data_IF_766631801524
#
_entry.id   IF_766631801524
#
_cell.length_a   1.000
_cell.length_b   1.000
_cell.length_c   1.000
_cell.angle_alpha   90.00
_cell.angle_beta   90.00
_cell.angle_gamma   90.00
#
_symmetry.space_group_name_H-M   'P 1'
#
loop_
_entity.id
_entity.type
_entity.pdbx_description
1 polymer ?
#
# COMPACT_ATOMS: atom_id res chain seq x y z
N UNK A 1 -59.56 -21.64 7.75
CA UNK A 1 -60.00 -23.41 7.66
C UNK A 1 -58.96 -24.16 7.87
N UNK A 2 -59.13 -25.01 9.00
CA UNK A 2 -57.79 -26.16 9.07
C UNK A 2 -57.29 -26.18 8.75
N UNK A 3 -55.31 -26.83 9.49
CA UNK A 3 -55.58 -27.65 10.85
C UNK A 3 -54.45 -27.42 11.65
N UNK A 4 -54.26 -27.56 12.73
CA UNK A 4 -53.10 -27.52 13.46
C UNK A 4 -52.02 -28.82 13.88
N UNK A 5 -51.19 -29.04 14.74
CA UNK A 5 -50.40 -30.24 15.03
C UNK A 5 -49.13 -30.84 14.00
N UNK A 6 -48.30 -31.35 14.62
CA UNK A 6 -47.79 -31.90 15.99
C UNK A 6 -46.34 -32.34 16.24
N UNK A 7 -45.35 -31.52 17.19
CA UNK A 7 -44.26 -32.24 17.49
C UNK A 7 -43.60 -33.76 17.47
N UNK A 8 -42.89 -34.32 17.06
CA UNK A 8 -42.42 -35.78 17.53
C UNK A 8 -41.10 -35.66 18.09
N UNK A 9 -40.34 -35.99 19.25
CA UNK A 9 -39.17 -35.70 19.46
C UNK A 9 -38.96 -37.49 19.76
N UNK A 10 -37.66 -37.88 18.52
CA UNK A 10 -36.70 -39.59 19.43
C UNK A 10 -35.22 -38.99 19.72
N UNK A 11 -35.14 -39.48 21.38
CA UNK A 11 -33.83 -39.71 21.56
C UNK A 11 -33.12 -41.03 21.71
N UNK A 12 -32.24 -41.61 21.46
CA UNK A 12 -31.68 -42.92 22.10
C UNK A 12 -29.80 -42.72 21.02
N UNK A 13 -29.04 -42.60 22.80
CA UNK A 13 -28.46 -43.93 23.43
C UNK A 13 -28.13 -44.70 22.83
N UNK A 14 -27.17 -45.73 23.17
CA UNK A 14 -25.79 -45.03 23.91
C UNK A 14 -24.84 -46.49 23.85
N UNK A 15 -23.23 -46.24 23.94
CA UNK A 15 -22.31 -46.88 24.49
C UNK A 15 -21.84 -48.29 23.14
N UNK A 16 -20.13 -47.36 23.12
CA UNK A 16 -19.43 -47.37 24.00
C UNK A 16 -18.60 -48.47 23.62
N UNK A 17 -16.83 -48.88 23.03
CA UNK A 17 -16.01 -49.72 23.34
C UNK A 17 -14.78 -48.56 22.90
N UNK A 18 -14.32 -47.90 23.14
CA UNK A 18 -12.44 -48.31 24.48
C UNK A 18 -11.45 -48.93 23.44
N UNK A 19 -10.28 -48.06 23.48
CA UNK A 19 -8.91 -48.38 23.23
C UNK A 19 -8.17 -49.47 23.85
N UNK A 20 -7.01 -49.79 24.24
CA UNK A 20 -5.68 -49.19 24.18
C UNK A 20 -4.35 -49.77 23.46
N UNK A 21 -3.54 -48.55 23.43
CA UNK A 21 -2.20 -48.96 23.05
C UNK A 21 -1.47 -49.47 23.81
N UNK A 22 0.28 -49.68 23.86
CA UNK A 22 0.61 -49.77 22.47
C UNK A 22 1.50 -50.76 22.54
N UNK A 23 2.81 -50.91 21.70
CA UNK A 23 3.89 -52.12 21.11
C UNK A 23 4.89 -51.52 20.83
N UNK A 24 6.64 -51.41 21.46
CA UNK A 24 7.76 -51.58 20.90
C UNK A 24 8.34 -52.25 21.78
N UNK A 25 9.39 -52.62 21.93
CA UNK A 25 10.80 -52.75 20.66
C UNK A 25 11.36 -54.09 20.93
N UNK A 26 12.95 -54.44 19.63
CA UNK A 26 14.20 -55.18 20.33
C UNK A 26 14.72 -54.82 18.42
N UNK A 27 15.52 -53.65 18.60
CA UNK A 27 17.20 -54.14 19.05
C UNK A 27 17.98 -55.33 18.98
N UNK A 28 18.87 -55.48 18.11
CA UNK A 28 20.64 -54.16 18.20
C UNK A 28 21.30 -55.20 17.05
N UNK A 29 22.21 -54.39 16.27
CA UNK A 29 23.79 -54.03 16.36
C UNK A 29 24.27 -54.74 15.80
N UNK A 30 25.14 -54.13 14.84
CA UNK A 30 26.25 -54.56 14.94
C UNK A 30 27.12 -52.92 14.36
N UNK A 31 27.96 -52.05 14.91
CA UNK A 31 29.16 -51.39 15.16
C UNK A 31 30.96 -51.46 14.48
N UNK A 32 31.11 -50.89 13.81
CA UNK A 32 32.69 -50.32 13.75
C UNK A 32 33.02 -49.36 12.82
N UNK A 33 33.50 -47.92 13.14
CA UNK A 33 34.67 -47.76 14.05
C UNK A 33 35.23 -46.36 14.39
N UNK A 34 34.86 -45.44 15.17
CA UNK A 34 35.98 -44.81 15.11
C UNK A 34 37.23 -43.52 14.55
N UNK A 35 37.72 -42.84 14.07
CA UNK A 35 38.12 -41.87 15.23
C UNK A 35 39.14 -41.73 15.41
N UNK A 36 40.10 -40.50 15.29
CA UNK A 36 41.02 -40.16 16.14
C UNK A 36 41.32 -38.69 15.60
N UNK A 37 41.37 -37.15 16.22
CA UNK A 37 41.60 -37.37 17.51
C UNK A 37 43.20 -36.54 17.68
N UNK A 38 43.80 -35.34 17.84
CA UNK A 38 44.52 -34.65 18.30
C UNK A 38 44.57 -33.60 18.64
N UNK A 39 44.39 -32.85 19.76
CA UNK A 39 44.86 -31.47 20.40
C UNK A 39 46.13 -31.48 21.12
N UNK A 40 46.74 -30.39 20.93
CA UNK A 40 47.62 -29.62 22.41
C UNK A 40 48.48 -28.82 21.61
N UNK A 41 48.79 -27.88 23.41
CA UNK A 41 49.49 -26.33 22.73
C UNK A 41 51.06 -26.68 23.46
N UNK A 42 51.65 -25.83 24.14
CA UNK A 42 52.24 -24.09 23.25
C UNK A 42 53.14 -24.08 23.40
N UNK A 43 53.97 -22.77 23.10
CA UNK A 43 55.30 -22.28 23.92
C UNK A 43 55.30 -20.42 23.70
N UNK A 44 55.97 -19.45 24.64
CA UNK A 44 56.22 -18.27 24.80
C UNK A 44 56.95 -17.52 23.76
N UNK A 45 56.54 -16.40 23.82
CA UNK A 45 58.03 -14.85 24.06
C UNK A 45 56.97 -13.91 24.30
N UNK A 46 58.03 -13.03 25.42
CA UNK A 46 57.49 -11.72 26.18
C UNK A 46 57.55 -10.49 24.93
N UNK A 47 57.34 -9.33 25.64
CA UNK A 47 58.08 -7.35 25.79
C UNK A 47 56.78 -7.20 24.74
N UNK A 48 56.47 -5.60 24.79
CA UNK A 48 56.63 -4.80 26.20
C UNK A 48 57.24 -3.44 25.48
N UNK A 49 56.46 -2.03 25.14
CA UNK A 49 56.41 -1.19 26.22
C UNK A 49 55.25 0.21 25.36
N UNK A 50 54.51 0.79 26.10
CA UNK A 50 55.00 2.47 26.39
C UNK A 50 55.36 3.57 25.53
N UNK A 51 55.06 4.35 25.19
CA UNK A 51 53.59 5.00 25.89
C UNK A 51 54.07 7.02 25.19
N UNK A 52 53.16 7.64 25.95
CA UNK A 52 53.19 9.29 25.67
C UNK A 52 52.35 10.11 24.56
N UNK A 53 51.93 11.00 25.23
CA UNK A 53 51.36 12.41 24.27
C UNK A 53 51.80 13.04 23.63
N UNK A 54 51.55 14.24 23.07
CA UNK A 54 51.37 15.66 23.49
C UNK A 54 50.16 16.04 22.48
N UNK A 55 50.13 17.62 22.69
CA UNK A 55 49.08 18.49 22.66
C UNK A 55 48.84 19.76 21.57
N UNK A 56 47.51 20.35 21.35
CA UNK A 56 47.86 22.04 20.72
C UNK A 56 46.83 21.83 19.47
N UNK A 57 45.76 22.33 19.13
CA UNK A 57 45.08 23.39 19.58
C UNK A 57 45.71 25.07 18.47
N UNK A 58 44.93 25.75 17.36
CA UNK A 58 43.80 26.60 17.86
C UNK A 58 43.72 27.24 16.63
N UNK A 59 43.28 27.67 16.43
CA UNK A 59 41.97 28.95 16.04
C UNK A 59 41.85 29.34 14.30
N UNK A 60 40.91 30.42 14.08
CA UNK A 60 41.13 31.11 13.40
C UNK A 60 40.46 31.71 11.95
N UNK A 61 39.55 32.01 11.37
CA UNK A 61 38.88 33.14 10.89
C UNK A 61 39.61 34.27 10.41
N UNK A 62 38.99 35.14 9.28
CA UNK A 62 37.86 35.40 8.61
C UNK A 62 37.98 36.25 7.50
N UNK A 63 36.79 36.26 6.51
CA UNK A 63 36.55 37.68 5.42
C UNK A 63 37.47 37.85 4.72
N UNK A 64 37.11 38.59 3.53
CA UNK A 64 35.48 39.21 2.85
C UNK A 64 35.78 39.61 1.34
N UNK A 65 34.91 40.11 0.84
CA UNK A 65 34.32 40.91 -0.48
C UNK A 65 35.21 41.00 -1.91
N UNK A 66 34.74 40.54 -3.01
CA UNK A 66 34.09 41.68 -3.72
C UNK A 66 35.00 42.41 -4.79
N UNK A 67 34.45 42.55 -5.96
CA UNK A 67 33.67 42.88 -7.12
C UNK A 67 34.07 42.66 -9.02
N UNK A 68 33.58 42.32 -9.72
CA UNK A 68 32.96 43.05 -10.31
C UNK A 68 33.40 42.97 -12.26
N UNK A 69 32.69 42.59 -13.48
CA UNK A 69 32.89 42.71 -14.39
C UNK A 69 34.14 42.37 -15.57
N UNK A 70 33.40 41.63 -16.40
CA UNK A 70 33.97 40.87 -17.86
C UNK A 70 33.99 41.85 -18.93
N UNK A 71 34.75 41.52 -20.22
CA UNK A 71 34.05 41.53 -21.21
C UNK A 71 35.01 40.27 -21.83
N UNK A 72 34.40 39.86 -23.50
CA UNK A 72 34.55 38.72 -23.97
C UNK A 72 35.44 38.95 -24.73
N UNK A 73 36.33 38.27 -25.74
CA UNK A 73 36.66 37.58 -26.67
C UNK A 73 37.56 36.12 -27.07
N UNK A 74 37.30 35.41 -27.49
CA UNK A 74 38.05 34.09 -28.04
C UNK A 74 39.37 34.30 -29.11
N UNK A 75 40.45 33.53 -28.62
CA UNK A 75 41.06 32.79 -29.62
C UNK A 75 42.11 31.84 -29.21
N UNK A 76 42.56 31.03 -29.67
CA UNK A 76 43.44 30.32 -29.34
C UNK A 76 44.84 30.13 -28.47
N UNK A 77 44.89 29.14 -27.57
CA UNK A 77 46.03 28.03 -27.61
C UNK A 77 47.55 28.84 -27.29
N UNK A 78 47.61 29.44 -25.61
CA UNK A 78 48.59 29.06 -25.22
C UNK A 78 49.24 28.39 -23.59
N UNK A 79 49.72 27.42 -23.37
CA UNK A 79 50.39 26.85 -22.56
C UNK A 79 50.41 27.46 -20.68
N UNK A 80 49.43 27.14 -19.69
CA UNK A 80 49.58 27.38 -18.63
C UNK A 80 49.85 26.11 -17.83
N UNK A 81 50.87 26.02 -16.86
CA UNK A 81 51.24 24.68 -15.95
C UNK A 81 50.13 24.55 -15.17
N UNK A 82 49.43 23.20 -14.52
CA UNK A 82 48.56 23.20 -13.80
C UNK A 82 49.39 22.88 -12.49
N UNK A 83 49.57 23.46 -11.37
CA UNK A 83 49.80 23.59 -10.02
C UNK A 83 49.65 22.33 -9.71
N UNK A 84 50.01 21.60 -9.04
CA UNK A 84 49.98 20.56 -8.22
C UNK A 84 49.15 20.68 -6.80
N UNK A 85 47.45 20.76 -7.09
CA UNK A 85 46.85 20.25 -5.84
C UNK A 85 45.91 19.83 -6.06
N UNK A 86 45.31 18.29 -6.82
CA UNK A 86 44.73 17.78 -6.64
C UNK A 86 44.54 16.24 -6.88
N UNK A 87 45.90 15.79 -6.45
CA UNK A 87 46.31 14.02 -6.65
C UNK A 87 46.05 13.33 -5.50
N UNK A 88 43.73 13.54 -4.88
CA UNK A 88 43.51 12.55 -4.41
C UNK A 88 42.33 12.34 -5.34
N UNK A 89 42.21 10.91 -5.72
CA UNK A 89 40.96 10.51 -6.29
C UNK A 89 41.13 9.97 -7.79
N UNK A 90 42.20 8.83 -7.83
CA UNK A 90 42.28 8.30 -9.14
C UNK A 90 40.33 7.86 -9.58
N UNK A 91 39.86 8.75 -10.62
CA UNK A 91 39.12 7.95 -11.38
C UNK A 91 39.20 6.72 -11.81
N UNK A 92 38.67 5.27 -10.62
CA UNK A 92 38.72 3.81 -11.14
C UNK A 92 37.37 3.91 -12.41
N UNK A 93 37.99 4.21 -13.57
CA UNK A 93 37.15 3.52 -14.47
C UNK A 93 37.11 2.19 -14.77
N UNK A 94 36.05 1.88 -14.47
CA UNK A 94 35.47 0.18 -14.65
C UNK A 94 36.53 -0.78 -15.59
N UNK A 95 37.43 -0.13 -17.00
CA UNK A 95 37.93 -0.57 -18.05
C UNK A 95 38.70 0.08 -18.28
N UNK A 96 39.86 0.04 -19.45
CA UNK A 96 40.51 1.16 -19.87
C UNK A 96 40.03 1.48 -21.15
N UNK A 97 39.84 2.94 -21.68
CA UNK A 97 39.54 3.64 -22.83
C UNK A 97 40.10 3.00 -24.26
N UNK A 98 39.70 2.70 -24.83
CA UNK A 98 39.74 2.24 -26.38
C UNK A 98 39.73 0.76 -25.98
N UNK A 99 39.75 -0.31 -25.15
CA UNK A 99 39.87 -1.71 -24.90
C UNK A 99 38.65 -2.11 -25.26
N UNK A 100 38.56 -3.41 -26.23
CA UNK A 100 37.62 -4.01 -26.71
C UNK A 100 37.70 -5.31 -25.87
N UNK A 101 36.14 -6.12 -25.14
CA UNK A 101 36.42 -7.35 -25.05
C UNK A 101 34.84 -7.83 -25.96
N UNK A 102 34.89 -9.44 -25.03
CA UNK A 102 33.65 -10.03 -26.01
C UNK A 102 32.51 -9.96 -24.11
N UNK A 103 31.30 -10.08 -24.87
CA UNK A 103 30.03 -9.73 -23.94
C UNK A 103 29.49 -11.32 -25.00
N UNK A 104 27.80 -10.90 -24.02
CA UNK A 104 26.76 -11.49 -24.36
C UNK A 104 25.68 -10.63 -24.92
N UNK A 105 25.19 -10.83 -25.83
CA UNK A 105 24.20 -9.95 -26.86
C UNK A 105 22.44 -10.41 -26.16
N UNK A 106 21.63 -9.29 -26.71
CA UNK A 106 20.59 -9.58 -25.84
C UNK A 106 19.68 -10.83 -26.48
N UNK A 107 20.32 -11.34 -27.74
CA UNK A 107 19.88 -12.68 -28.38
C UNK A 107 20.29 -14.04 -27.58
N UNK A 108 21.84 -13.67 -27.02
CA UNK A 108 22.50 -14.83 -26.61
C UNK A 108 23.45 -15.15 -27.46
N UNK A 109 24.24 -14.38 -28.63
CA UNK A 109 25.14 -14.33 -29.66
C UNK A 109 26.12 -13.28 -28.84
N UNK A 110 27.81 -13.67 -29.30
CA UNK A 110 28.70 -13.48 -28.89
C UNK A 110 29.52 -12.38 -29.52
N UNK A 111 28.98 -11.13 -28.84
CA UNK A 111 29.26 -9.97 -29.69
C UNK A 111 30.67 -9.38 -28.90
N UNK A 112 30.77 -8.18 -29.05
CA UNK A 112 31.60 -7.12 -28.67
C UNK A 112 31.25 -5.60 -28.03
N UNK A 113 32.12 -5.23 -27.09
CA UNK A 113 31.73 -4.25 -26.64
C UNK A 113 32.87 -3.27 -26.40
N UNK A 114 32.64 -1.67 -26.73
CA UNK A 114 34.07 -0.78 -26.30
C UNK A 114 33.81 -0.25 -25.18
N UNK A 115 34.95 -0.20 -24.63
CA UNK A 115 35.05 0.82 -23.68
C UNK A 115 35.31 2.07 -23.32
N UNK A 116 34.74 3.17 -23.31
CA UNK A 116 35.28 4.70 -23.66
C UNK A 116 35.69 5.37 -22.54
N UNK A 117 34.70 5.58 -21.57
CA UNK A 117 34.52 5.53 -20.08
C UNK A 117 34.26 4.66 -19.06
N UNK A 118 33.15 3.78 -19.88
CA UNK A 118 32.70 2.96 -18.96
C UNK A 118 32.07 1.66 -19.93
N UNK A 119 32.03 0.44 -20.29
CA UNK A 119 31.49 -0.54 -21.12
C UNK A 119 30.48 0.10 -21.93
N UNK A 120 30.15 0.20 -23.38
CA UNK A 120 29.17 0.89 -24.07
C UNK A 120 28.24 -0.59 -24.64
N UNK A 121 27.23 -0.47 -25.33
CA UNK A 121 26.44 -1.63 -25.09
C UNK A 121 27.02 -3.14 -26.12
N UNK A 122 26.61 -4.12 -25.66
CA UNK A 122 27.35 -5.15 -26.58
C UNK A 122 26.65 -5.22 -27.95
N UNK A 123 27.64 -5.39 -28.99
CA UNK A 123 27.40 -5.03 -30.30
C UNK A 123 27.21 -6.41 -31.00
N UNK A 124 26.40 -7.11 -31.74
CA UNK A 124 26.72 -8.12 -32.05
C UNK A 124 27.25 -7.94 -33.26
N UNK A 125 28.12 -9.63 -33.31
CA UNK A 125 28.49 -9.92 -34.74
C UNK A 125 27.95 -10.10 -36.04
N UNK A 126 28.76 -9.73 -36.85
CA UNK A 126 27.83 -10.12 -38.41
C UNK A 126 27.34 -11.67 -38.33
N UNK A 127 26.52 -11.78 -39.38
CA UNK A 127 25.42 -13.25 -39.53
C UNK A 127 26.52 -14.27 -39.38
N UNK A 128 26.41 -15.71 -38.80
CA UNK A 128 27.16 -16.57 -39.02
C UNK A 128 26.24 -17.72 -39.60
N UNK A 129 26.60 -17.78 -40.95
CA UNK A 129 25.42 -18.94 -41.72
C UNK A 129 25.85 -20.50 -41.51
N UNK A 130 24.76 -21.21 -41.12
CA UNK A 130 24.72 -22.39 -41.13
C UNK A 130 24.18 -22.99 -39.28
N UNK A 131 24.27 -22.06 -38.36
CA UNK A 131 24.09 -22.37 -37.12
C UNK A 131 22.46 -22.30 -37.02
N UNK A 132 21.49 -21.70 -37.58
CA UNK A 132 20.33 -21.56 -37.20
C UNK A 132 20.51 -20.32 -36.21
N UNK A 133 20.87 -19.76 -36.20
CA UNK A 133 20.79 -18.55 -34.66
C UNK A 133 20.54 -17.26 -35.52
N UNK A 134 20.18 -16.05 -34.65
CA UNK A 134 19.81 -14.86 -34.64
C UNK A 134 21.32 -14.46 -34.18
N UNK A 135 22.22 -13.86 -34.91
CA UNK A 135 23.78 -13.57 -34.79
C UNK A 135 23.78 -12.37 -34.38
N UNK A 136 23.26 -11.38 -34.97
CA UNK A 136 23.43 -10.19 -35.11
C UNK A 136 22.16 -9.23 -34.30
N UNK A 137 21.20 -10.42 -33.94
CA UNK A 137 19.89 -9.45 -33.04
C UNK A 137 18.97 -8.96 -33.34
N UNK A 138 18.70 -8.98 -35.38
CA UNK A 138 18.07 -8.26 -35.98
C UNK A 138 16.53 -8.96 -35.98
N UNK A 139 16.13 -9.94 -35.24
CA UNK A 139 14.72 -10.71 -35.42
C UNK A 139 14.68 -11.54 -36.46
N UNK A 140 15.83 -11.69 -37.22
CA UNK A 140 15.84 -12.99 -38.59
C UNK A 140 17.45 -13.71 -38.37
N UNK A 141 16.88 -14.96 -38.84
CA UNK A 141 18.02 -15.58 -38.59
C UNK A 141 18.58 -16.06 -40.26
N UNK A 142 20.16 -15.94 -40.15
CA UNK A 142 20.59 -16.17 -41.15
C UNK A 142 20.30 -15.70 -42.37
N UNK A 143 20.03 -14.47 -42.57
CA UNK A 143 19.85 -13.17 -43.67
C UNK A 143 20.92 -12.74 -43.78
N UNK A 144 20.98 -12.60 -45.62
CA UNK A 144 22.50 -12.38 -46.14
C UNK A 144 22.80 -13.41 -46.71
N UNK A 145 23.01 -14.67 -46.59
CA UNK A 145 23.57 -15.67 -46.64
C UNK A 145 23.55 -16.64 -47.74
N UNK A 146 24.31 -17.07 -48.90
CA UNK A 146 23.79 -17.84 -49.89
C UNK A 146 23.73 -18.99 -49.42
N UNK A 147 22.12 -19.45 -50.30
CA UNK A 147 21.63 -20.44 -50.01
C UNK A 147 21.56 -21.54 -49.00
N UNK A 148 21.37 -21.47 -47.48
CA UNK A 148 21.53 -22.19 -46.77
C UNK A 148 20.17 -22.74 -46.47
N UNK A 149 20.26 -24.14 -45.84
CA UNK A 149 19.18 -25.14 -45.58
C UNK A 149 18.07 -24.09 -45.11
N UNK A 150 16.65 -24.69 -45.00
CA UNK A 150 15.86 -23.77 -44.22
C UNK A 150 16.20 -23.99 -42.75
N UNK A 151 16.46 -23.31 -42.28
CA UNK A 151 16.18 -23.12 -40.72
C UNK A 151 14.65 -22.68 -40.24
N UNK A 152 13.80 -23.89 -40.88
CA UNK A 152 12.42 -23.19 -40.25
C UNK A 152 13.12 -23.17 -38.59
N UNK A 153 13.16 -22.21 -37.36
CA UNK A 153 13.12 -23.16 -36.18
C UNK A 153 11.63 -23.38 -35.25
N UNK A 154 11.74 -24.83 -34.82
CA UNK A 154 10.36 -25.26 -34.05
C UNK A 154 10.01 -24.20 -33.76
N UNK A 155 9.00 -23.71 -34.14
CA UNK A 155 7.72 -22.99 -33.24
C UNK A 155 7.44 -23.99 -32.54
N UNK A 156 7.48 -24.15 -31.67
CA UNK A 156 7.03 -25.12 -30.70
C UNK A 156 5.56 -24.67 -30.33
N UNK A 157 4.65 -25.34 -31.39
CA UNK A 157 3.47 -24.81 -31.94
C UNK A 157 2.36 -25.30 -30.73
N UNK A 158 2.55 -24.56 -29.63
CA UNK A 158 1.85 -24.12 -28.79
C UNK A 158 0.42 -23.63 -29.15
N UNK A 159 -0.60 -24.07 -28.66
CA UNK A 159 -2.34 -22.75 -28.82
C UNK A 159 -1.67 -21.69 -28.28
N UNK A 160 -2.42 -20.58 -28.70
CA UNK A 160 -2.58 -19.21 -27.76
C UNK A 160 -3.56 -18.65 -27.62
N UNK A 161 -3.58 -18.27 -25.92
CA UNK A 161 -4.96 -17.72 -25.47
C UNK A 161 -5.49 -16.62 -25.84
N UNK A 162 -6.20 -16.13 -26.29
CA UNK A 162 -7.01 -14.79 -26.39
C UNK A 162 -8.01 -14.81 -25.29
N UNK A 163 -8.18 -13.34 -25.21
CA UNK A 163 -9.55 -13.20 -24.12
C UNK A 163 -10.04 -11.98 -24.54
N UNK A 164 -11.51 -11.98 -24.84
CA UNK A 164 -12.54 -11.00 -24.64
C UNK A 164 -13.33 -10.38 -24.16
N UNK A 165 -13.55 -9.70 -23.89
CA UNK A 165 -14.25 -8.96 -22.35
C UNK A 165 -15.75 -8.10 -23.22
N UNK A 166 -16.86 -8.43 -23.47
CA UNK A 166 -17.54 -7.73 -24.08
C UNK A 166 -17.65 -6.87 -23.84
N UNK A 167 -17.78 -6.12 -22.06
CA UNK A 167 -18.33 -4.95 -21.25
C UNK A 167 -16.95 -3.55 -21.84
N UNK A 168 -15.73 -4.34 -22.56
CA UNK A 168 -14.77 -3.71 -22.69
C UNK A 168 -13.72 -3.84 -22.03
N UNK A 169 -12.82 -2.70 -21.26
CA UNK A 169 -11.37 -2.18 -20.83
C UNK A 169 -12.23 -1.48 -19.31
N UNK A 170 -13.40 -0.66 -19.60
CA UNK A 170 -13.91 0.24 -18.00
C UNK A 170 -14.77 0.25 -17.87
N UNK A 171 -15.13 0.04 -16.76
CA UNK A 171 -16.78 -0.38 -16.52
C UNK A 171 -17.03 0.14 -14.64
N UNK A 172 -18.40 0.57 -14.41
CA UNK A 172 -18.73 0.38 -12.93
C UNK A 172 -18.68 -0.95 -12.01
N UNK A 173 -18.38 -0.75 -10.66
CA UNK A 173 -19.00 -1.60 -9.83
C UNK A 173 -19.89 -2.41 -10.09
N UNK A 174 -20.79 -3.62 -10.30
CA UNK A 174 -21.31 -4.59 -9.74
C UNK A 174 -21.89 -4.74 -11.30
N UNK A 175 -20.88 -4.54 -12.22
CA UNK A 175 -20.89 -5.24 -13.54
C UNK A 175 -20.83 -6.70 -13.81
N UNK A 176 -21.30 -7.05 -14.70
CA UNK A 176 -21.58 -8.85 -15.19
C UNK A 176 -20.42 -8.46 -16.25
N UNK A 177 -18.98 -9.58 -15.77
CA UNK A 177 -18.61 -8.92 -17.09
C UNK A 177 -18.32 -10.83 -17.66
N UNK A 178 -18.67 -10.59 -19.13
CA UNK A 178 -18.68 -11.45 -19.96
C UNK A 178 -17.36 -11.55 -21.00
N UNK A 179 -16.80 -12.78 -20.39
CA UNK A 179 -15.50 -13.51 -20.90
C UNK A 179 -15.85 -14.59 -21.96
N UNK A 180 -14.66 -14.29 -22.88
CA UNK A 180 -14.73 -15.08 -23.91
C UNK A 180 -13.28 -15.57 -24.69
N UNK A 181 -13.45 -17.17 -24.21
CA UNK A 181 -12.13 -17.41 -24.83
C UNK A 181 -12.04 -18.01 -26.52
N UNK A 182 -13.20 -17.51 -27.41
CA UNK A 182 -13.37 -17.86 -28.56
C UNK A 182 -12.43 -17.54 -29.74
N UNK A 183 -11.39 -16.54 -29.05
CA UNK A 183 -10.81 -16.52 -30.16
C UNK A 183 -9.14 -16.94 -30.01
N UNK A 184 -9.26 -18.12 -29.03
CA UNK A 184 -7.97 -19.25 -28.86
C UNK A 184 -7.70 -19.87 -30.16
N UNK A 185 -7.00 -20.29 -30.23
CA UNK A 185 -6.25 -20.84 -31.64
C UNK A 185 -5.14 -21.79 -31.49
N UNK A 186 -5.04 -22.81 -31.72
CA UNK A 186 -4.25 -24.15 -31.62
C UNK A 186 -3.50 -24.54 -32.94
N UNK A 187 -2.16 -24.22 -33.30
CA UNK A 187 -1.92 -24.62 -34.77
C UNK A 187 -1.76 -26.06 -35.63
N UNK A 188 -1.36 -26.42 -36.40
CA UNK A 188 -1.64 -27.67 -37.03
C UNK A 188 -2.87 -28.62 -37.19
N UNK A 189 -4.15 -27.79 -37.19
CA UNK A 189 -5.01 -27.94 -37.28
C UNK A 189 -6.21 -28.98 -35.83
N UNK A 190 -5.38 -28.74 -34.78
CA UNK A 190 -5.88 -28.96 -33.67
C UNK A 190 -7.27 -27.83 -32.76
N UNK A 191 -7.71 -28.45 -32.16
CA UNK A 191 -8.80 -27.64 -31.47
C UNK A 191 -8.36 -26.84 -29.49
N UNK A 192 -8.92 -26.22 -29.63
CA UNK A 192 -8.94 -25.95 -28.00
C UNK A 192 -10.07 -26.75 -27.45
N UNK A 193 -9.57 -27.19 -26.57
CA UNK A 193 -10.37 -28.01 -25.22
C UNK A 193 -10.61 -28.06 -23.68
N UNK A 194 -9.79 -27.20 -23.57
CA UNK A 194 -9.48 -26.76 -22.38
C UNK A 194 -9.35 -25.47 -21.72
N UNK A 195 -9.50 -24.78 -20.24
CA UNK A 195 -9.39 -23.23 -20.16
C UNK A 195 -9.65 -23.42 -18.82
N UNK A 196 -8.12 -22.35 -18.21
CA UNK A 196 -8.17 -22.21 -17.17
C UNK A 196 -8.06 -20.45 -16.80
N UNK A 197 -8.98 -19.73 -16.39
CA UNK A 197 -9.16 -18.34 -15.70
C UNK A 197 -8.91 -18.26 -14.85
N UNK A 198 -8.12 -17.06 -14.43
CA UNK A 198 -7.49 -16.63 -13.00
C UNK A 198 -8.13 -15.24 -13.28
N UNK A 199 -8.05 -14.44 -11.90
CA UNK A 199 -8.40 -13.45 -11.27
C UNK A 199 -7.27 -12.80 -10.78
N UNK A 200 -6.57 -11.58 -10.77
CA UNK A 200 -6.34 -10.65 -9.60
C UNK A 200 -7.16 -9.78 -9.14
N UNK A 201 -8.30 -9.30 -8.32
CA UNK A 201 -8.74 -8.78 -8.17
C UNK A 201 -8.45 -7.68 -7.09
N UNK A 202 -9.03 -6.38 -6.56
CA UNK A 202 -8.12 -5.46 -5.70
C UNK A 202 -8.99 -6.16 -4.53
N UNK A 203 -8.36 -5.46 -3.13
CA UNK A 203 -8.78 -5.81 -2.11
C UNK A 203 -10.08 -6.15 -1.36
N UNK A 204 -10.39 -7.10 -0.86
CA UNK A 204 -11.79 -7.15 -0.43
C UNK A 204 -12.99 -7.37 -1.60
N UNK A 205 -12.16 -7.72 -2.53
CA UNK A 205 -13.60 -8.46 -3.35
C UNK A 205 -13.86 -9.83 -3.24
N UNK A 206 -14.42 -10.44 -3.86
CA UNK A 206 -15.38 -11.98 -3.05
C UNK A 206 -15.99 -12.43 -4.51
N UNK A 207 -15.33 -12.03 -5.67
CA UNK A 207 -15.70 -12.25 -6.77
C UNK A 207 -15.09 -13.71 -7.61
N UNK A 208 -16.05 -14.39 -8.05
CA UNK A 208 -16.25 -15.68 -8.36
C UNK A 208 -16.29 -15.70 -10.05
N UNK A 209 -15.78 -16.31 -10.82
CA UNK A 209 -16.19 -17.25 -12.05
C UNK A 209 -17.36 -17.89 -12.43
N UNK A 210 -18.40 -17.84 -13.08
CA UNK A 210 -19.32 -18.14 -12.97
C UNK A 210 -19.43 -18.85 -14.65
N UNK A 211 -19.90 -20.33 -14.70
CA UNK A 211 -20.27 -21.45 -13.81
C UNK A 211 -18.89 -21.57 -13.00
N UNK A 212 -17.73 -21.14 -13.43
CA UNK A 212 -16.29 -21.75 -12.78
C UNK A 212 -15.49 -21.29 -13.88
N UNK A 213 -13.69 -21.41 -13.62
CA UNK A 213 -12.57 -21.32 -14.22
C UNK A 213 -12.10 -22.03 -15.24
N UNK A 214 -12.92 -23.37 -15.87
CA UNK A 214 -12.64 -23.40 -16.94
C UNK A 214 -13.84 -23.57 -17.89
N UNK A 215 -14.40 -22.55 -17.69
CA UNK A 215 -15.83 -22.48 -18.51
C UNK A 215 -15.06 -22.15 -19.81
N UNK A 216 -15.38 -21.95 -21.20
CA UNK A 216 -15.17 -21.62 -22.30
C UNK A 216 -15.07 -19.94 -22.40
N UNK A 217 -16.65 -19.33 -21.65
CA UNK A 217 -16.89 -18.34 -21.75
C UNK A 217 -17.33 -18.21 -20.15
N UNK A 218 -16.77 -17.77 -18.62
CA UNK A 218 -17.60 -17.58 -18.05
C UNK A 218 -18.09 -15.98 -17.92
N UNK A 219 -18.77 -15.55 -16.89
CA UNK A 219 -18.87 -14.51 -16.35
C UNK A 219 -18.36 -14.34 -14.62
N UNK A 220 -17.46 -12.94 -14.19
CA UNK A 220 -17.25 -12.75 -13.50
C UNK A 220 -17.97 -11.04 -12.92
N UNK A 221 -18.96 -11.07 -11.78
CA UNK A 221 -19.35 -9.45 -11.16
C UNK A 221 -18.08 -9.14 -10.63
N UNK A 222 -18.03 -8.14 -10.90
CA UNK A 222 -17.07 -6.75 -10.46
C UNK A 222 -17.30 -6.25 -9.15
N UNK A 223 -17.36 -6.26 -8.05
CA UNK A 223 -18.04 -6.34 -7.04
C UNK A 223 -16.99 -4.97 -6.12
N UNK A 224 -15.86 -4.65 -6.37
CA UNK A 224 -14.82 -3.86 -6.11
C UNK A 224 -14.29 -3.02 -7.33
N UNK A 225 -14.48 -1.21 -6.86
CA UNK A 225 -13.82 -0.42 -7.71
C UNK A 225 -11.95 -0.91 -7.76
N UNK A 226 -11.46 -0.59 -8.63
CA UNK A 226 -10.16 -0.74 -8.99
C UNK A 226 -9.84 -1.51 -10.27
N UNK A 227 -8.56 -1.74 -10.27
CA UNK A 227 -7.69 -2.69 -11.48
C UNK A 227 -8.02 -4.20 -11.01
N UNK A 228 -8.69 -4.80 -11.94
CA UNK A 228 -8.95 -6.37 -12.24
C UNK A 228 -7.61 -6.82 -13.49
N UNK A 229 -7.40 -7.28 -13.36
CA UNK A 229 -6.65 -8.49 -14.39
C UNK A 229 -6.82 -9.59 -13.95
N UNK A 230 -7.35 -9.71 -15.58
CA UNK A 230 -7.89 -11.32 -15.97
C UNK A 230 -6.91 -12.42 -16.86
N UNK A 231 -6.69 -13.66 -16.12
CA UNK A 231 -5.48 -14.00 -16.91
C UNK A 231 -6.30 -15.26 -17.82
N UNK A 232 -5.83 -15.94 -18.69
CA UNK A 232 -6.19 -17.28 -19.42
C UNK A 232 -5.27 -18.15 -19.85
N UNK A 233 -4.99 -19.66 -19.27
CA UNK A 233 -4.45 -20.55 -20.15
C UNK A 233 -5.39 -21.23 -20.62
N UNK A 234 -5.01 -22.30 -22.15
CA UNK A 234 -5.56 -23.06 -23.01
C UNK A 234 -5.04 -24.05 -23.10
N UNK A 235 -5.73 -25.52 -23.42
CA UNK A 235 -4.84 -26.33 -24.05
C UNK A 235 -5.59 -27.31 -24.55
N UNK A 236 -5.00 -27.48 -26.21
CA UNK A 236 -4.96 -28.43 -27.28
C UNK A 236 -5.67 -29.78 -27.18
N UNK A 237 -6.23 -30.11 -27.88
CA UNK A 237 -6.90 -31.21 -27.82
C UNK A 237 -5.76 -32.89 -27.65
N UNK A 238 -4.60 -32.55 -27.41
CA UNK A 238 -3.64 -33.34 -27.33
C UNK A 238 -2.90 -33.09 -25.84
N UNK A 239 -3.40 -32.24 -24.99
CA UNK A 239 -3.14 -31.81 -23.77
C UNK A 239 -1.71 -30.77 -24.04
N UNK A 240 -1.80 -30.15 -25.35
CA UNK A 240 -0.28 -28.88 -24.85
C UNK A 240 -0.72 -27.49 -23.85
N UNK A 241 -0.44 -27.45 -23.50
CA UNK A 241 -1.05 -25.46 -23.26
C UNK A 241 -0.44 -24.68 -24.16
N UNK A 242 -0.93 -23.70 -23.94
CA UNK A 242 -0.49 -22.24 -24.62
C UNK A 242 0.65 -22.12 -24.00
N UNK A 243 1.55 -21.89 -24.77
CA UNK A 243 3.17 -21.06 -24.34
C UNK A 243 3.30 -19.38 -23.98
N UNK A 244 2.22 -18.75 -23.88
CA UNK A 244 2.08 -18.10 -23.05
C UNK A 244 0.50 -17.56 -22.18
N UNK A 245 0.47 -17.18 -21.10
CA UNK A 245 -1.11 -16.76 -20.82
C UNK A 245 -1.22 -15.37 -21.03
N UNK A 246 -2.29 -15.50 -21.77
CA UNK A 246 -3.13 -14.09 -21.87
C UNK A 246 -3.41 -13.24 -21.01
N UNK A 247 -3.58 -11.91 -21.16
CA UNK A 247 -3.86 -11.20 -19.72
C UNK A 247 -4.81 -9.94 -20.36
N UNK A 248 -5.88 -9.39 -19.62
CA UNK A 248 -6.51 -8.48 -19.89
C UNK A 248 -6.35 -7.42 -18.48
N UNK A 249 -6.67 -6.40 -18.78
CA UNK A 249 -7.19 -5.75 -17.56
C UNK A 249 -8.53 -4.93 -17.67
N UNK A 250 -8.85 -4.74 -16.71
CA UNK A 250 -10.56 -3.73 -16.93
C UNK A 250 -9.90 -2.84 -15.96
N UNK A 251 -10.66 -1.45 -15.88
CA UNK A 251 -10.23 -0.29 -15.06
C UNK A 251 -12.15 -0.38 -14.47
N UNK A 252 -12.05 -0.66 -13.01
CA UNK A 252 -13.64 -0.88 -12.52
C UNK A 252 -13.80 0.64 -11.59
N UNK A 253 -14.86 1.71 -11.81
CA UNK A 253 -15.19 2.67 -11.46
C UNK A 253 -15.96 2.47 -10.63
N UNK A 254 -16.20 3.46 -9.35
CA UNK A 254 -17.29 2.83 -8.73
C UNK A 254 -19.00 3.46 -9.30
N UNK A 255 -19.77 2.75 -9.24
CA UNK A 255 -21.32 3.21 -10.36
C UNK A 255 -22.50 2.76 -8.55
N UNK A 256 -23.55 4.09 -8.79
CA UNK A 256 -23.82 4.41 -9.35
C UNK A 256 -22.33 6.25 -9.04
N UNK A 257 -22.46 6.64 -10.56
CA UNK A 257 -21.14 7.69 -10.32
C UNK A 257 -21.45 8.57 -9.42
N UNK A 258 -20.56 8.72 -8.23
CA UNK A 258 -20.49 9.76 -7.19
C UNK A 258 -20.44 10.98 -7.17
N UNK A 259 -21.79 11.62 -7.43
CA UNK A 259 -22.41 13.03 -8.12
C UNK A 259 -20.58 13.58 -6.85
N UNK A 260 -19.78 14.64 -7.72
CA UNK A 260 -18.75 15.41 -7.30
C UNK A 260 -19.30 16.31 -5.72
N UNK A 261 -19.47 14.88 -4.40
CA UNK A 261 -19.99 15.60 -3.48
C UNK A 261 -18.78 16.11 -2.51
N UNK A 262 -18.39 16.82 -2.03
CA UNK A 262 -17.31 17.87 -1.20
C UNK A 262 -17.07 16.71 0.28
N UNK A 263 -18.51 15.74 0.30
CA UNK A 263 -18.29 14.19 1.39
C UNK A 263 -18.60 15.21 2.50
N UNK A 264 -18.34 16.43 3.18
CA UNK A 264 -18.73 17.08 3.96
C UNK A 264 -20.28 17.66 4.25
N UNK A 265 -21.08 17.99 5.01
CA UNK A 265 -22.77 18.28 4.63
C UNK A 265 -22.75 19.30 4.79
N UNK A 266 -21.49 20.44 5.02
CA UNK A 266 -21.59 21.76 5.09
C UNK A 266 -21.22 22.16 3.54
N UNK A 267 -20.66 21.19 2.81
CA UNK A 267 -19.82 21.32 1.58
C UNK A 267 -18.19 21.68 1.33
N UNK A 268 -17.30 22.13 2.79
CA UNK A 268 -15.87 22.55 3.02
C UNK A 268 -15.49 21.48 3.23
N UNK A 269 -14.13 20.93 2.64
CA UNK A 269 -13.24 20.23 3.18
C UNK A 269 -11.94 20.91 3.45
N UNK A 270 -12.00 20.56 5.33
CA UNK A 270 -10.74 21.10 6.58
C UNK A 270 -9.47 20.09 6.27
N UNK A 271 -9.87 18.94 5.89
CA UNK A 271 -8.79 17.85 5.62
C UNK A 271 -8.69 17.19 4.91
N UNK A 272 -8.04 16.06 3.51
CA UNK A 272 -8.49 16.01 2.33
C UNK A 272 -9.00 16.87 1.33
N UNK A 273 -8.02 18.30 1.19
CA UNK A 273 -9.12 19.24 0.65
C UNK A 273 -9.39 19.44 -0.79
N UNK A 274 -8.33 18.76 -1.37
CA UNK A 274 -8.57 18.28 -2.90
C UNK A 274 -8.91 17.07 -3.06
N UNK A 275 -10.46 17.56 -3.73
CA UNK A 275 -11.49 16.61 -4.19
C UNK A 275 -10.95 15.50 -5.26
N UNK A 276 -9.63 16.02 -6.11
CA UNK A 276 -9.32 15.21 -7.19
C UNK A 276 -8.38 13.95 -6.91
N UNK A 277 -7.62 14.84 -6.02
CA UNK A 277 -6.92 13.43 -5.39
C UNK A 277 -7.42 12.91 -3.66
N UNK A 278 -8.18 12.89 -3.36
CA UNK A 278 -9.25 12.07 -2.49
C UNK A 278 -10.49 12.38 -2.40
N UNK A 279 -10.81 11.77 -4.01
CA UNK A 279 -12.15 11.85 -4.12
C UNK A 279 -13.32 10.95 -3.36
N UNK A 280 -13.04 9.98 -2.88
CA UNK A 280 -13.71 9.18 -1.57
C UNK A 280 -13.48 9.23 0.21
N UNK A 281 -12.59 10.20 0.28
CA UNK A 281 -12.28 10.32 1.44
C UNK A 281 -12.59 11.89 1.60
N UNK A 282 -12.95 12.69 2.99
CA UNK A 282 -12.84 14.08 3.27
C UNK A 282 -12.91 14.39 4.73
N UNK A 283 -11.99 15.35 5.04
CA UNK A 283 -12.01 15.81 6.19
C UNK A 283 -13.00 17.24 7.03
N UNK A 284 -14.01 16.48 7.69
CA UNK A 284 -15.17 17.50 8.29
C UNK A 284 -15.16 18.06 9.33
N UNK A 285 -14.68 19.28 9.39
CA UNK A 285 -14.67 19.63 10.63
C UNK A 285 -15.96 20.15 11.41
N UNK A 286 -16.26 20.23 12.71
CA UNK A 286 -17.25 20.61 13.30
C UNK A 286 -18.11 20.43 14.53
N UNK A 287 -18.97 20.28 15.11
CA UNK A 287 -19.42 20.37 16.22
C UNK A 287 -20.26 19.38 16.39
N UNK A 288 -20.76 18.71 18.19
CA UNK A 288 -21.78 18.17 18.05
C UNK A 288 -21.74 17.80 19.49
N UNK A 289 -22.68 17.41 19.81
CA UNK A 289 -23.15 17.43 20.89
C UNK A 289 -24.17 15.93 21.34
N UNK A 290 -24.57 15.19 19.91
CA UNK A 290 -24.73 13.62 20.79
C UNK A 290 -23.62 12.81 21.49
N UNK A 291 -23.63 11.97 21.87
CA UNK A 291 -22.12 11.56 22.14
C UNK A 291 -21.97 10.74 21.22
N UNK A 292 -20.54 10.30 20.99
CA UNK A 292 -19.96 8.98 20.82
C UNK A 292 -19.27 8.92 19.07
N UNK A 293 -18.53 7.72 19.00
CA UNK A 293 -17.99 7.97 17.35
C UNK A 293 -17.69 6.48 17.54
N UNK A 294 -18.76 6.19 17.94
CA UNK A 294 -18.13 4.74 18.01
C UNK A 294 -19.12 3.62 17.13
N UNK A 295 -19.10 2.33 16.43
CA UNK A 295 -19.90 1.67 15.40
C UNK A 295 -21.10 1.55 15.65
N UNK A 296 -21.95 1.58 17.26
CA UNK A 296 -23.61 2.11 17.34
C UNK A 296 -24.20 3.26 17.85
N UNK A 297 -22.71 4.40 17.98
CA UNK A 297 -23.12 5.47 18.26
C UNK A 297 -23.51 6.69 17.00
N UNK A 298 -23.40 6.23 15.97
CA UNK A 298 -22.91 7.20 14.66
C UNK A 298 -24.16 7.25 14.04
N UNK A 299 -25.74 7.54 14.15
CA UNK A 299 -26.51 7.91 13.92
C UNK A 299 -26.71 9.12 13.45
N UNK A 300 -26.62 9.96 12.45
CA UNK A 300 -27.18 11.31 11.84
C UNK A 300 -28.38 11.52 12.96
N UNK A 301 -28.42 12.83 13.26
CA UNK A 301 -29.85 13.13 14.63
C UNK A 301 -30.20 14.73 13.79
N UNK A 302 -29.50 15.08 13.21
CA UNK A 302 -29.27 16.84 12.63
C UNK A 302 -29.65 16.93 11.68
N UNK A 303 -29.73 15.67 10.90
CA UNK A 303 -30.51 15.52 8.93
C UNK A 303 -29.23 15.89 8.52
N UNK A 304 -27.96 15.51 8.94
CA UNK A 304 -26.74 15.26 7.34
C UNK A 304 -26.55 17.50 7.51
N UNK A 305 -27.10 18.40 8.61
CA UNK A 305 -26.74 19.62 8.76
C UNK A 305 -25.49 20.15 9.74
N UNK A 306 -24.63 19.61 9.90
CA UNK A 306 -23.29 19.76 10.76
C UNK A 306 -22.26 19.92 9.97
N UNK A 307 -20.97 20.66 10.33
CA UNK A 307 -20.08 21.51 9.88
C UNK A 307 -19.77 22.40 11.07
N UNK A 308 -18.43 23.06 11.11
CA UNK A 308 -17.88 24.00 11.14
C UNK A 308 -18.32 25.69 10.91
N UNK A 309 -18.79 25.16 9.77
CA UNK A 309 -19.74 26.71 9.00
C UNK A 309 -21.22 26.40 9.08
N UNK A 310 -22.13 27.30 8.83
CA UNK A 310 -23.43 26.87 7.95
C UNK A 310 -24.56 27.13 9.73
N UNK A 311 -26.08 26.40 9.47
CA UNK A 311 -26.37 26.76 10.27
C UNK A 311 -26.41 25.92 11.42
N UNK A 312 -25.81 24.65 11.43
CA UNK A 312 -25.52 23.93 13.04
C UNK A 312 -24.48 23.72 13.21
N UNK A 313 -23.72 24.72 13.28
CA UNK A 313 -22.00 25.40 13.62
C UNK A 313 -22.05 25.14 14.80
N UNK A 314 -22.87 24.98 16.22
CA UNK A 314 -22.67 25.07 17.03
C UNK A 314 -22.93 23.40 17.44
N UNK A 315 -23.22 22.46 16.66
CA UNK A 315 -23.13 21.18 16.63
C UNK A 315 -24.73 20.69 17.67
N UNK A 316 -25.67 21.52 17.79
CA UNK A 316 -26.75 21.00 18.77
C UNK A 316 -27.28 20.19 18.29
N UNK A 317 -27.59 19.66 18.94
CA UNK A 317 -29.02 18.04 18.27
C UNK A 317 -28.26 17.48 17.48
N UNK A 318 -26.71 17.31 16.82
CA UNK A 318 -26.43 16.70 15.96
C UNK A 318 -24.93 15.58 16.54
N UNK A 319 -24.81 14.53 15.53
CA UNK A 319 -23.98 13.27 16.02
C UNK A 319 -22.78 13.77 15.60
N UNK A 320 -21.66 12.87 15.83
CA UNK A 320 -20.58 12.97 14.55
C UNK A 320 -20.91 12.64 13.36
N UNK A 321 -21.84 11.80 13.25
CA UNK A 321 -22.14 11.42 11.59
C UNK A 321 -22.89 12.55 10.73
N UNK A 322 -23.22 13.87 11.47
CA UNK A 322 -24.46 14.65 11.12
C UNK A 322 -23.35 15.72 10.24
N UNK A 323 -21.89 15.55 10.62
CA UNK A 323 -20.86 16.16 9.89
C UNK A 323 -20.46 15.97 7.81
N UNK A 324 -21.08 14.44 8.09
CA UNK A 324 -21.13 13.53 6.87
C UNK A 324 -22.33 14.19 5.59
N UNK A 325 -22.17 14.57 4.16
CA UNK A 325 -23.08 14.81 3.48
C UNK A 325 -24.01 13.36 3.09
N UNK A 326 -25.14 13.35 2.77
CA UNK A 326 -25.72 12.22 2.08
C UNK A 326 -25.33 11.50 1.43
N UNK A 327 -24.70 10.21 1.79
CA UNK A 327 -24.23 9.03 0.74
C UNK A 327 -23.13 9.08 1.36
N UNK A 328 -22.65 9.90 2.69
CA UNK A 328 -21.03 9.44 3.05
C UNK A 328 -21.50 9.15 4.66
N UNK A 329 -20.43 8.63 5.04
CA UNK A 329 -20.25 8.43 6.60
C UNK A 329 -19.21 8.16 7.24
N UNK A 330 -18.86 8.45 8.07
CA UNK A 330 -17.90 8.49 9.26
C UNK A 330 -17.14 7.22 9.27
N UNK A 331 -15.77 7.29 8.42
CA UNK A 331 -15.48 5.97 7.95
C UNK A 331 -14.58 4.68 9.30
N UNK A 332 -15.04 4.09 8.68
CA UNK A 332 -15.73 2.47 9.02
C UNK A 332 -13.96 1.98 9.46
N UNK A 333 -13.39 2.54 10.64
CA UNK A 333 -12.18 1.30 10.86
C UNK A 333 -10.99 1.90 10.08
N UNK A 334 -9.89 1.63 10.60
CA UNK A 334 -8.47 1.85 9.53
C UNK A 334 -8.45 1.41 8.42
N UNK A 335 -9.67 0.03 8.13
CA UNK A 335 -9.03 -0.65 6.77
C UNK A 335 -9.94 0.27 5.79
N UNK A 336 -10.97 1.00 6.32
CA UNK A 336 -11.82 2.14 4.97
C UNK A 336 -10.63 2.86 4.78
N UNK A 337 -9.94 3.16 6.12
CA UNK A 337 -9.29 4.57 5.49
C UNK A 337 -7.84 4.07 4.43
N UNK A 338 -7.24 3.28 4.71
CA UNK A 338 -6.29 2.52 3.92
C UNK A 338 -7.04 2.51 2.55
N UNK A 339 -8.09 1.67 2.13
CA UNK A 339 -8.66 1.45 1.06
C UNK A 339 -9.06 3.05 0.17
N UNK A 340 -9.40 4.03 1.12
CA UNK A 340 -9.90 5.92 0.34
C UNK A 340 -9.25 6.66 0.78
N UNK A 341 -7.72 6.27 0.95
CA UNK A 341 -6.63 7.49 1.25
C UNK A 341 -5.40 6.16 1.28
N UNK A 342 -4.99 6.03 -0.18
CA UNK A 342 -3.60 5.16 -0.72
C UNK A 342 -2.44 6.01 -0.04
N UNK A 343 -2.13 7.08 0.31
CA UNK A 343 -1.56 8.13 1.38
C UNK A 343 -1.67 8.17 2.50
N UNK A 344 -2.67 7.24 3.43
CA UNK A 344 -3.06 7.04 4.54
C UNK A 344 -3.32 8.30 5.21
N UNK A 345 -2.82 9.21 5.90
CA UNK A 345 -3.44 10.33 6.73
C UNK A 345 -3.05 11.46 6.50
N UNK A 346 -1.78 11.17 5.24
CA UNK A 346 -1.20 12.16 4.50
C UNK A 346 -2.30 13.71 4.48
N UNK A 347 -3.49 13.49 3.76
CA UNK A 347 -3.94 14.37 3.30
C UNK A 347 -5.21 15.25 4.32
N UNK A 348 -4.87 14.96 5.76
CA UNK A 348 -5.66 15.25 6.90
C UNK A 348 -5.06 16.58 7.62
N UNK A 349 -3.82 17.22 7.45
CA UNK A 349 -3.61 18.18 7.14
C UNK A 349 -3.19 18.89 6.13
N UNK A 350 -3.46 19.78 6.14
CA UNK A 350 -3.02 21.29 4.92
C UNK A 350 -1.50 21.50 5.27
N UNK A 351 -0.68 22.09 4.53
CA UNK A 351 0.70 22.54 5.14
C UNK A 351 0.57 24.06 5.75
N UNK A 352 -0.42 24.39 5.33
CA UNK A 352 -0.22 25.80 5.96
C UNK A 352 -1.00 25.59 7.65
N UNK A 353 -1.97 24.57 8.20
CA UNK A 353 -2.43 24.07 9.42
C UNK A 353 -1.25 24.23 10.61
N UNK A 354 -2.38 25.31 11.34
CA UNK A 354 -1.53 25.02 12.92
C UNK A 354 -1.12 23.90 13.49
N UNK A 355 0.21 24.13 13.89
CA UNK A 355 0.57 22.95 14.84
C UNK A 355 -0.86 22.50 15.51
N UNK A 356 -0.67 21.06 16.17
CA UNK A 356 -2.30 20.41 16.81
C UNK A 356 -3.41 21.21 16.80
N UNK A 357 -3.79 21.28 15.66
CA UNK A 357 -5.11 22.02 15.40
C UNK A 357 -6.59 21.05 14.47
N UNK A 358 -5.79 19.79 13.52
CA UNK A 358 -6.81 19.19 13.22
C UNK A 358 -6.60 17.80 13.66
N UNK A 359 -7.85 17.36 14.24
CA UNK A 359 -7.66 15.95 14.69
C UNK A 359 -9.34 15.48 13.46
N UNK A 360 -9.15 14.50 13.45
CA UNK A 360 -10.04 14.20 12.39
C UNK A 360 -10.61 12.92 12.73
N UNK A 361 -11.34 12.22 13.35
CA UNK A 361 -12.01 10.90 14.21
C UNK A 361 -12.91 9.98 13.21
N UNK A 362 -12.70 8.44 13.41
CA UNK A 362 -13.51 7.47 12.62
C UNK A 362 -13.64 6.70 13.61
N UNK A 363 -14.83 5.99 13.33
CA UNK A 363 -15.36 4.80 14.08
C UNK A 363 -13.99 3.71 14.49
N UNK A 364 -13.18 3.55 15.03
CA UNK A 364 -12.21 2.91 15.23
C UNK A 364 -12.42 2.46 17.02
N UNK A 365 -12.88 1.03 16.55
CA UNK A 365 -13.18 0.79 18.30
C UNK A 365 -11.75 0.48 18.92
N UNK A 366 -11.49 0.80 20.05
CA UNK A 366 -10.69 0.19 20.89
C UNK A 366 -11.01 -0.48 22.30
N UNK A 367 -10.06 -1.18 22.79
CA UNK A 367 -10.64 -1.83 23.99
C UNK A 367 -9.16 -1.41 25.49
N UNK A 368 -8.08 -0.97 24.88
CA UNK A 368 -7.41 -0.56 26.10
C UNK A 368 -6.00 -0.48 25.47
N UNK A 369 -5.16 1.02 26.51
CA UNK A 369 -3.42 1.24 25.85
C UNK A 369 -3.41 1.70 24.33
N UNK A 370 -4.55 2.33 23.61
CA UNK A 370 -4.42 3.11 22.33
C UNK A 370 -4.30 1.86 21.32
N UNK A 371 -4.66 0.82 21.41
CA UNK A 371 -4.70 -0.23 20.29
C UNK A 371 -5.43 -0.25 19.67
N UNK A 372 -5.53 0.03 17.79
CA UNK A 372 -6.98 -0.40 17.42
C UNK A 372 -7.60 -1.73 17.54
N UNK A 373 -8.51 -1.52 17.96
CA UNK A 373 -9.52 -2.70 18.22
C UNK A 373 -10.40 -3.44 17.25
N UNK A 374 -10.96 -4.91 17.36
CA UNK A 374 -11.68 -5.64 15.76
C UNK A 374 -12.89 -4.78 15.94
N UNK A 375 -13.92 -4.55 15.08
CA UNK A 375 -14.83 -3.96 14.92
C UNK A 375 -16.46 -4.69 16.32
N UNK A 376 -16.61 -3.34 16.78
CA UNK A 376 -17.57 -3.82 17.78
C UNK A 376 -16.87 -4.04 19.07
N UNK A 377 -15.31 -4.19 19.32
CA UNK A 377 -15.01 -4.43 20.60
C UNK A 377 -14.25 -3.28 21.18
N UNK A 378 -15.03 -2.91 22.37
CA UNK A 378 -14.95 -1.60 23.02
C UNK A 378 -15.03 -0.38 23.12
N UNK A 379 -14.94 0.61 23.65
CA UNK A 379 -15.14 1.96 23.56
C UNK A 379 -14.27 3.19 23.85
N UNK A 380 -13.20 2.25 23.92
CA UNK A 380 -12.18 3.29 24.53
C UNK A 380 -11.12 4.08 23.56
N UNK A 381 -10.85 5.09 23.93
CA UNK A 381 -10.19 6.10 22.67
C UNK A 381 -11.13 6.37 21.52
N UNK A 382 -10.13 8.05 21.02
CA UNK A 382 -11.09 7.88 19.57
C UNK A 382 -9.28 8.11 19.00
N UNK A 383 -9.79 7.32 17.65
CA UNK A 383 -8.53 7.28 16.83
C UNK A 383 -8.85 8.17 15.47
N UNK A 384 -8.05 8.81 14.88
CA UNK A 384 -8.27 9.33 13.90
C UNK A 384 -6.89 10.05 12.56
N UNK A 385 -6.35 10.37 12.11
CA UNK A 385 -5.57 11.18 11.58
C UNK A 385 -5.73 12.85 11.70
N UNK A 386 -4.68 13.41 11.78
CA UNK A 386 -4.34 14.57 11.57
C UNK A 386 -2.72 15.41 12.53
N UNK A 387 -2.82 16.46 13.28
CA UNK A 387 -1.69 17.03 13.72
C UNK A 387 -1.84 16.73 15.17
N UNK A 388 -3.21 16.98 15.73
CA UNK A 388 -3.39 17.09 17.09
C UNK A 388 -3.75 15.58 17.88
N UNK A 389 -3.37 15.15 18.73
CA UNK A 389 -3.49 13.84 20.05
C UNK A 389 -1.86 13.96 19.85
N UNK A 390 -2.15 11.98 20.86
CA UNK A 390 -0.79 11.28 20.64
C UNK A 390 -0.24 10.66 19.45
N UNK A 391 0.78 10.49 19.00
CA UNK A 391 1.19 9.72 17.84
C UNK A 391 0.88 8.58 18.18
N UNK A 392 0.37 7.71 16.99
CA UNK A 392 0.73 6.03 16.75
C UNK A 392 1.53 5.50 16.30
N UNK A 393 2.20 4.98 17.28
CA UNK A 393 3.33 4.07 16.57
C UNK A 393 2.64 2.58 15.95
N UNK A 394 3.93 1.78 15.30
CA UNK A 394 3.23 0.30 14.52
C UNK A 394 2.59 -0.57 15.78
N UNK A 395 3.05 -0.09 16.75
CA UNK A 395 2.98 -1.60 17.99
C UNK A 395 1.50 -0.83 18.27
N UNK A 396 0.96 -0.21 17.39
CA UNK A 396 -0.69 -0.21 17.80
C UNK A 396 -1.70 -0.52 16.88
N UNK A 397 -1.43 -1.14 15.91
CA UNK A 397 -2.48 -2.03 15.04
C UNK A 397 -3.06 -1.00 14.24
N UNK A 398 -3.27 -0.17 14.10
CA UNK A 398 -3.80 0.89 13.56
C UNK A 398 -3.52 1.50 11.98
N UNK A 399 -3.17 0.61 11.51
CA UNK A 399 -2.74 0.76 9.81
C UNK A 399 -1.81 2.07 9.45
N UNK A 400 -3.06 3.28 8.69
CA UNK A 400 -2.55 4.52 8.16
C UNK A 400 -3.02 5.37 8.89
N UNK A 401 -3.64 5.27 10.26
CA UNK A 401 -4.28 6.18 11.25
C UNK A 401 -2.88 6.94 11.79
N UNK A 402 -2.64 8.12 12.30
CA UNK A 402 -1.53 8.60 12.92
C UNK A 402 -1.84 9.27 14.30
N UNK A 403 -3.11 9.73 14.62
CA UNK A 403 -3.09 10.34 16.26
C UNK A 403 -4.46 9.46 16.64
N UNK A 404 -4.71 9.44 18.05
CA UNK A 404 -5.44 9.00 18.94
C UNK A 404 -5.75 10.10 20.37
N UNK A 405 -6.47 10.27 20.76
CA UNK A 405 -7.14 10.80 21.61
C UNK A 405 -7.58 9.91 22.66
N UNK A 406 -6.93 9.70 23.90
CA UNK A 406 -6.79 8.92 25.03
C UNK A 406 -7.36 9.88 26.00
N UNK A 407 -8.19 9.40 27.26
CA UNK A 407 -8.32 10.55 28.69
C UNK A 407 -7.86 9.36 30.03
N UNK A 408 -6.94 10.66 30.27
CA UNK A 408 -6.94 9.74 31.52
C UNK A 408 -7.07 10.97 32.70
N UNK A 409 -8.07 12.09 32.25
CA UNK A 409 -8.81 12.90 32.82
C UNK A 409 -10.33 12.69 32.99
N UNK A 410 -10.95 13.61 33.96
CA UNK A 410 -12.27 13.47 33.97
C UNK A 410 -13.01 14.96 33.01
N UNK A 411 -14.18 14.46 31.70
CA UNK A 411 -14.45 14.80 31.40
C UNK A 411 -13.50 16.09 29.83
N UNK A 412 -12.55 15.47 29.80
CA UNK A 412 -11.74 15.69 28.89
C UNK A 412 -11.61 14.63 27.78
N UNK A 413 -11.05 14.55 26.34
CA UNK A 413 -10.45 13.66 25.75
C UNK A 413 -8.69 14.14 25.36
N UNK A 414 -7.98 13.58 26.21
CA UNK A 414 -6.40 13.79 26.92
C UNK A 414 -5.06 14.50 25.54
N UNK A 415 -5.41 15.94 25.27
CA UNK A 415 -4.80 16.32 25.18
C UNK A 415 -5.03 17.51 26.02
N UNK A 416 -4.15 17.74 26.78
CA UNK A 416 -3.69 18.99 27.54
C UNK A 416 -3.87 18.21 28.79
N UNK A 417 -3.17 17.55 29.39
CA UNK A 417 -3.23 17.37 30.71
C UNK A 417 -2.97 17.84 31.92
N UNK A 418 -2.39 19.21 31.40
CA UNK A 418 -2.08 20.19 32.30
C UNK A 418 -3.36 21.22 32.00
N UNK A 419 -4.43 21.52 31.24
CA UNK A 419 -5.04 22.34 31.04
C UNK A 419 -6.54 21.78 30.42
N UNK A 420 -7.35 21.06 30.83
CA UNK A 420 -8.47 20.27 30.43
C UNK A 420 -9.57 21.45 29.37
N UNK A 421 -9.59 22.30 30.24
CA UNK A 421 -10.54 23.56 29.72
C UNK A 421 -10.42 24.18 28.38
N UNK A 422 -9.11 23.74 27.80
CA UNK A 422 -8.59 24.61 26.55
C UNK A 422 -9.39 24.08 25.54
N UNK A 423 -9.57 22.73 25.12
CA UNK A 423 -9.79 21.93 23.93
C UNK A 423 -11.73 21.75 23.57
N UNK A 424 -11.83 21.61 22.60
CA UNK A 424 -13.29 21.51 22.48
C UNK A 424 -13.54 20.49 22.15
N UNK A 425 -12.55 19.24 22.20
CA UNK A 425 -12.89 17.63 22.72
C UNK A 425 -13.12 17.67 24.06
N UNK A 426 -14.66 16.41 24.18
CA UNK A 426 -14.97 16.32 25.68
C UNK A 426 -15.22 14.76 25.48
N UNK A 427 -14.83 14.40 26.35
CA UNK A 427 -14.73 12.32 26.77
C UNK A 427 -15.00 12.53 28.34
N UNK A 428 -16.29 12.48 28.10
CA UNK A 428 -17.26 12.57 29.73
C UNK A 428 -16.81 11.38 30.51
N UNK A 429 -16.18 11.23 31.67
CA UNK A 429 -15.22 10.30 32.34
C UNK A 429 -15.66 10.99 33.80
N UNK A 430 -15.48 10.02 34.71
CA UNK A 430 -14.95 10.20 36.18
C UNK A 430 -13.71 10.33 36.66
N UNK A 431 -13.23 10.84 37.61
CA UNK A 431 -12.00 11.30 38.02
C UNK A 431 -10.54 10.20 37.28
N UNK A 432 -10.74 9.00 36.49
CA UNK A 432 -9.93 7.91 36.55
C UNK A 432 -10.16 7.95 34.49
N UNK A 433 -9.63 7.09 33.75
CA UNK A 433 -9.90 6.86 32.52
C UNK A 433 -11.14 5.63 32.69
N UNK A 434 -11.88 5.71 31.72
CA UNK A 434 -13.59 4.86 31.86
C UNK A 434 -13.73 3.61 31.05
N UNK A 435 -12.59 3.95 30.25
CA UNK A 435 -12.05 2.92 28.84
C UNK A 435 -13.46 3.11 28.01
N UNK A 436 -14.45 4.19 27.86
CA UNK A 436 -15.63 4.68 27.14
C UNK A 436 -15.28 6.05 26.37
N UNK A 437 -14.12 6.09 26.12
CA UNK A 437 -13.87 8.12 25.71
C UNK A 437 -14.81 8.15 24.39
N UNK A 438 -14.57 6.55 23.00
CA UNK A 438 -15.19 6.70 21.79
C UNK A 438 -16.47 6.69 22.11
N UNK A 439 -17.17 5.94 23.30
CA UNK A 439 -18.49 5.97 23.15
C UNK A 439 -19.22 7.71 23.69
N UNK A 440 -18.40 8.06 24.60
CA UNK A 440 -18.68 9.78 25.63
C UNK A 440 -18.10 11.05 24.72
N UNK A 441 -17.48 10.68 23.57
CA UNK A 441 -17.24 11.94 23.11
C UNK A 441 -18.10 12.64 22.39
N UNK A 442 -18.02 14.11 22.95
CA UNK A 442 -18.69 15.43 22.14
C UNK A 442 -17.70 16.09 21.64
N UNK A 443 -18.05 16.99 20.72
CA UNK A 443 -16.80 18.17 20.55
C UNK A 443 -17.91 19.39 20.50
N UNK A 444 -17.67 20.32 21.45
CA UNK A 444 -17.69 21.66 21.66
C UNK A 444 -17.83 22.60 20.41
N UNK A 445 -18.52 23.37 19.67
CA UNK A 445 -18.46 25.06 19.03
C UNK A 445 -17.57 25.80 19.31
N UNK A 446 -17.08 26.42 19.37
CA UNK A 446 -15.77 27.29 19.51
C UNK A 446 -16.79 28.59 19.04
N UNK A 447 -17.64 28.97 19.60
CA UNK A 447 -18.77 30.20 19.40
C UNK A 447 -18.30 31.74 20.13
N UNK A 448 -17.56 32.50 19.49
CA UNK A 448 -17.50 33.10 20.09
C UNK A 448 -16.23 33.74 21.22
N UNK A 449 -15.59 32.53 21.42
CA UNK A 449 -14.48 32.57 21.95
C UNK A 449 -13.66 31.74 21.21
N UNK A 450 -12.51 32.47 21.88
CA UNK A 450 -11.01 31.41 20.74
C UNK A 450 -10.81 30.13 21.82
N UNK A 451 -11.47 28.85 20.79
CA UNK A 451 -10.73 27.46 21.45
C UNK A 451 -9.69 27.77 21.27
N UNK A 452 -8.95 26.78 22.27
CA UNK A 452 -7.71 26.70 21.97
C UNK A 452 -6.97 25.91 22.83
N UNK A 453 -6.29 25.19 21.27
CA UNK A 453 -5.05 24.22 21.45
C UNK A 453 -3.69 24.62 22.08
N UNK A 454 -3.54 24.49 23.90
CA UNK A 454 -1.86 24.95 24.03
C UNK A 454 -1.86 26.34 23.86
N UNK A 455 -3.18 26.87 24.19
CA UNK A 455 -3.23 28.51 24.45
C UNK A 455 -2.95 29.46 23.02
N UNK A 456 -2.98 28.78 22.18
CA UNK A 456 -3.24 29.22 20.52
C UNK A 456 -4.58 29.17 19.85
N UNK A 457 -5.28 30.64 19.65
CA UNK A 457 -6.25 30.56 19.32
C UNK A 457 -6.88 29.61 17.94
N UNK A 458 -8.28 28.91 17.79
CA UNK A 458 -8.44 28.33 16.66
C UNK A 458 -9.69 29.09 15.86
N UNK A 459 -9.00 29.03 14.60
CA UNK A 459 -10.13 29.38 13.34
C UNK A 459 -11.16 28.56 13.10
N UNK A 460 -12.16 29.02 12.63
CA UNK A 460 -13.23 27.53 12.12
C UNK A 460 -13.02 26.59 11.54
N UNK A 461 -11.71 26.77 10.16
CA UNK A 461 -11.22 25.81 9.51
C UNK A 461 -10.38 24.82 10.49
N UNK A 462 -9.60 25.15 11.70
CA UNK A 462 -8.53 24.56 11.85
C UNK A 462 -9.36 23.71 13.39
N UNK A 463 -10.40 23.15 13.15
CA UNK A 463 -11.14 22.31 14.69
C UNK A 463 -10.89 21.31 14.51
N UNK A 464 -10.62 20.84 13.34
CA UNK A 464 -11.37 19.18 12.98
C UNK A 464 -12.81 18.83 13.09
N UNK A 465 -12.64 17.27 13.06
CA UNK A 465 -13.93 16.79 13.29
C UNK A 465 -14.11 15.51 13.23
N UNK A 466 -14.64 15.04 12.05
CA UNK A 466 -14.52 13.42 11.37
C UNK A 466 -13.69 13.65 10.02
N UNK A 467 -13.38 11.92 9.77
CA UNK A 467 -13.63 11.91 7.99
C UNK A 467 -14.62 10.88 8.10
N UNK A 468 -14.98 11.84 7.12
CA UNK A 468 -16.04 11.11 5.97
C UNK A 468 -15.70 10.30 5.01
N UNK A 469 -16.44 9.03 4.80
CA UNK A 469 -15.76 8.20 3.87
C UNK A 469 -17.24 7.95 2.85
N UNK A 470 -16.54 7.77 1.16
CA UNK A 470 -18.27 7.58 0.30
C UNK A 470 -18.17 6.14 0.58
N UNK A 471 -20.41 6.53 0.83
CA UNK A 471 -21.01 5.03 0.87
C UNK A 471 -20.46 3.94 -0.45
N UNK A 472 -20.56 3.05 0.18
CA UNK A 472 -20.42 2.17 -1.01
C UNK A 472 -21.72 2.30 -2.49
#
# INVERSE_FOLDING_TARGET
>A
MHHAMTRAALACALAACSDPQPAQPVGAADAIGNLDAFGSAPLDAKAGDGGVADTGADSGAAETDAEIDGDTAADQAGSVQADAADAKGGFNYPCKPLTVEACVTACGSAGKRTCLKDWGPCVPPLEWCGNCADDDCNGLVNEGCPANPTCAPPSKACPTAHITIAEGSKVGTGTVLHLSAAGSFAPDGKQIVQWAWAVSAPAGSTAKFQPGTSAKAPTLTVDVAGTWQVTLQVWDDKGLQSCATALATVQVDPYPPVSASPGCADGQREGFADSAQWPQIAGCSGAWDQPGITPNTVQATCGNQGGDDGAKADGKGCSSADLCAPGWHVCKGWQEVAQKSPTGCAGATPADAKPKSLFFAIRQPSVNGSVCGAWGEGFNDVFGCGNLGTGLGPDKNCGPLDRVLASTQPNSCGFNEAEPNLGPWQCLGTGKSDLNEGANVTKKACQGKTCSYDGAPLGPSDKGGVLCCAGP
#
